data_IF_846590380650
#
_entry.id   IF_846590380650
#
_cell.length_a   1.000
_cell.length_b   1.000
_cell.length_c   1.000
_cell.angle_alpha   90.00
_cell.angle_beta   90.00
_cell.angle_gamma   90.00
#
_symmetry.space_group_name_H-M   'P 1'
#
loop_
_entity.id
_entity.type
_entity.pdbx_description
1 polymer ?
#
# COMPACT_ATOMS: atom_id res chain seq x y z
N UNK A 1 -0.53 -10.81 8.80
CA UNK A 1 -0.51 -10.19 7.21
C UNK A 1 -0.90 -8.39 7.14
N UNK A 2 -2.33 -8.23 8.27
CA UNK A 2 -2.17 -6.80 7.93
C UNK A 2 -1.24 -5.80 8.31
N UNK A 3 -0.63 -5.75 9.37
CA UNK A 3 0.37 -5.46 10.10
C UNK A 3 1.43 -5.24 9.38
N UNK A 4 2.52 -6.38 8.32
CA UNK A 4 3.36 -6.35 7.48
C UNK A 4 2.58 -5.29 5.91
N UNK A 5 1.36 -6.14 5.56
CA UNK A 5 1.05 -5.10 4.49
C UNK A 5 0.98 -3.75 4.56
N UNK A 6 0.67 -3.34 5.84
CA UNK A 6 0.42 -1.85 6.02
C UNK A 6 1.89 -1.34 6.48
N UNK A 7 2.62 -2.05 7.16
CA UNK A 7 4.27 -1.51 7.06
C UNK A 7 4.64 -1.45 5.42
N UNK A 8 4.75 -2.14 4.63
CA UNK A 8 5.46 -2.58 3.67
C UNK A 8 4.60 -0.92 2.57
N UNK A 9 3.39 -0.48 2.47
CA UNK A 9 2.87 0.50 2.28
C UNK A 9 3.50 1.55 2.61
N UNK A 10 3.67 1.92 4.16
CA UNK A 10 4.56 2.58 4.64
C UNK A 10 6.77 2.87 4.49
N UNK A 11 6.62 1.76 4.17
CA UNK A 11 8.01 1.88 3.11
C UNK A 11 8.20 1.90 2.45
N UNK A 12 7.21 1.54 1.20
CA UNK A 12 7.11 2.58 -0.20
C UNK A 12 7.01 4.08 -0.11
N UNK A 13 6.58 4.23 0.70
CA UNK A 13 6.23 5.67 1.09
C UNK A 13 7.53 6.30 1.87
N UNK A 14 8.14 6.05 2.63
CA UNK A 14 9.27 5.96 3.28
C UNK A 14 10.82 7.07 2.14
N UNK A 15 10.54 6.64 1.09
CA UNK A 15 11.31 6.38 -0.01
C UNK A 15 11.00 8.33 -0.07
N UNK A 16 9.97 9.16 0.46
CA UNK A 16 10.12 10.51 0.23
C UNK A 16 9.94 11.34 1.23
N UNK A 17 10.91 11.11 2.04
CA UNK A 17 10.90 11.44 3.27
C UNK A 17 11.64 12.67 4.30
N UNK A 18 11.81 13.77 2.92
CA UNK A 18 12.13 15.22 3.03
C UNK A 18 11.03 15.75 3.65
N UNK A 19 10.46 15.80 5.06
CA UNK A 19 9.73 16.55 5.69
C UNK A 19 8.40 15.97 6.24
N UNK A 20 8.42 14.55 6.52
CA UNK A 20 7.26 13.69 7.28
C UNK A 20 7.35 14.14 8.79
N UNK A 21 6.56 14.59 9.08
CA UNK A 21 5.58 15.26 10.40
C UNK A 21 5.03 14.02 11.19
N UNK A 22 5.59 13.07 11.54
CA UNK A 22 4.87 12.06 12.28
C UNK A 22 4.05 12.49 13.47
N UNK A 23 2.95 12.57 13.69
CA UNK A 23 2.53 12.69 14.71
C UNK A 23 1.38 11.48 15.29
N UNK A 24 2.15 11.19 15.91
CA UNK A 24 1.35 10.03 17.27
C UNK A 24 0.24 10.23 17.82
N UNK A 25 -1.04 9.96 17.29
CA UNK A 25 -2.14 10.32 18.05
C UNK A 25 -2.11 8.68 18.27
N UNK A 26 -2.95 8.39 20.12
CA UNK A 26 -3.01 7.40 20.71
C UNK A 26 -4.83 7.25 20.65
N UNK A 27 -5.62 6.75 20.30
CA UNK A 27 -7.10 6.61 20.31
C UNK A 27 -6.78 4.95 20.64
N UNK A 28 -7.73 4.85 22.22
CA UNK A 28 -7.79 3.75 22.72
C UNK A 28 -6.69 2.92 23.09
N UNK A 29 -6.39 2.27 24.60
CA UNK A 29 -5.60 2.30 25.23
C UNK A 29 -4.92 0.84 24.77
N UNK A 30 -5.10 0.22 23.74
CA UNK A 30 -5.04 -1.05 23.43
C UNK A 30 -4.30 -1.06 21.83
N UNK A 31 -4.28 -0.96 21.00
CA UNK A 31 -4.37 -0.26 19.81
C UNK A 31 -3.60 0.45 19.48
N UNK A 32 -2.28 0.37 19.10
CA UNK A 32 -1.10 1.51 18.17
C UNK A 32 -1.67 1.88 16.98
N UNK A 33 -2.86 2.88 17.11
CA UNK A 33 -3.42 3.14 15.64
C UNK A 33 -3.08 4.17 15.29
N UNK A 34 -1.42 3.93 14.53
CA UNK A 34 -0.64 4.77 13.30
C UNK A 34 -1.65 5.51 12.49
N UNK A 35 -1.78 6.64 12.27
CA UNK A 35 -2.58 7.71 11.92
C UNK A 35 -1.13 8.60 11.12
N UNK A 36 -0.78 8.48 10.20
CA UNK A 36 0.37 9.13 9.30
C UNK A 36 -0.45 9.68 8.30
N UNK A 37 -0.91 11.60 8.60
CA UNK A 37 -1.44 12.32 8.12
C UNK A 37 0.56 12.68 6.83
N UNK A 38 0.16 12.49 6.03
CA UNK A 38 0.94 12.96 4.48
C UNK A 38 0.49 14.01 4.19
N UNK A 39 0.54 15.09 4.36
CA UNK A 39 0.16 16.09 3.47
C UNK A 39 1.25 16.58 2.37
N UNK A 40 0.96 15.49 1.19
CA UNK A 40 1.85 15.31 0.32
C UNK A 40 1.29 15.23 -1.27
N UNK A 41 1.60 16.21 -1.81
CA UNK A 41 1.07 15.27 -3.33
C UNK A 41 2.26 14.42 -3.84
N UNK A 42 1.51 13.57 -4.38
CA UNK A 42 2.19 12.24 -4.55
C UNK A 42 2.24 12.06 -6.71
N UNK A 43 2.71 12.04 -7.46
CA UNK A 43 2.71 11.96 -8.39
C UNK A 43 1.95 10.57 -9.18
N UNK A 44 1.04 10.83 -9.66
CA UNK A 44 -0.01 9.63 -9.81
C UNK A 44 1.25 8.06 -10.28
N UNK A 45 2.22 7.44 -10.78
CA UNK A 45 3.05 6.65 -11.48
C UNK A 45 3.44 6.18 -10.02
N UNK A 46 4.30 7.08 -9.37
CA UNK A 46 4.59 6.66 -7.93
C UNK A 46 3.80 6.27 -6.71
N UNK A 47 2.52 6.80 -7.01
CA UNK A 47 1.75 6.73 -5.90
C UNK A 47 0.88 5.22 -6.50
N UNK A 48 0.38 4.79 -7.42
CA UNK A 48 0.25 3.64 -8.28
C UNK A 48 1.46 2.39 -8.30
N UNK A 49 2.51 3.15 -8.21
CA UNK A 49 3.76 2.22 -7.41
C UNK A 49 3.69 2.00 -6.14
N UNK A 50 3.73 3.11 -5.33
CA UNK A 50 3.77 2.34 -3.90
C UNK A 50 2.09 1.54 -3.52
N UNK A 51 0.82 1.52 -3.69
CA UNK A 51 0.36 0.67 -3.53
C UNK A 51 0.43 -0.89 -4.36
N UNK A 52 1.07 -0.96 -5.35
CA UNK A 52 1.43 -2.24 -5.81
C UNK A 52 2.40 -2.92 -5.19
N UNK A 53 3.27 -2.51 -4.90
CA UNK A 53 4.57 -2.89 -4.09
C UNK A 53 4.05 -4.04 -3.17
N UNK A 54 3.08 -3.77 -2.45
CA UNK A 54 2.79 -4.73 -1.34
C UNK A 54 2.26 -6.38 -1.76
N UNK A 55 1.46 -5.92 -2.65
CA UNK A 55 1.33 -7.21 -3.36
C UNK A 55 2.52 -8.01 -3.89
N UNK A 56 3.25 -7.21 -4.93
CA UNK A 56 4.18 -7.85 -6.09
C UNK A 56 5.15 -8.39 -4.98
N UNK A 57 5.63 -7.91 -3.82
CA UNK A 57 6.61 -8.34 -2.52
C UNK A 57 6.21 -9.22 -1.93
N UNK A 58 4.79 -9.30 -1.40
CA UNK A 58 3.98 -10.42 -0.58
C UNK A 58 4.25 -11.62 -1.59
N UNK A 59 3.40 -11.73 -2.56
CA UNK A 59 3.65 -12.78 -3.31
C UNK A 59 4.52 -13.35 -4.24
N UNK A 60 5.21 -12.47 -4.36
CA UNK A 60 6.92 -13.11 -4.67
C UNK A 60 7.53 -13.87 -3.48
N UNK A 61 7.45 -13.11 -2.37
CA UNK A 61 7.71 -14.28 -1.05
C UNK A 61 7.35 -15.25 -1.02
N UNK A 62 5.86 -15.39 -1.02
CA UNK A 62 5.43 -16.04 -0.70
C UNK A 62 5.43 -17.54 -1.78
N UNK A 63 5.30 -17.08 -3.26
CA UNK A 63 5.46 -18.01 -4.51
C UNK A 63 7.08 -19.03 -4.06
N UNK A 64 8.22 -17.77 -4.07
CA UNK A 64 9.56 -18.34 -3.55
C UNK A 64 9.43 -19.30 -2.33
N UNK A 65 9.02 -18.60 -1.19
CA UNK A 65 8.67 -19.69 0.04
C UNK A 65 8.45 -20.84 -0.08
N UNK A 66 6.76 -21.32 -1.04
CA UNK A 66 6.27 -22.33 -1.74
C UNK A 66 7.18 -23.63 -2.28
N UNK A 67 7.87 -22.92 -3.16
CA UNK A 67 9.17 -23.77 -3.92
C UNK A 67 10.62 -24.18 -3.17
N UNK A 68 10.98 -22.99 -2.41
CA UNK A 68 12.38 -23.55 -1.63
C UNK A 68 11.97 -24.44 -0.33
N UNK A 69 11.15 -24.76 -0.33
CA UNK A 69 10.80 -25.63 1.43
C UNK A 69 9.83 -26.82 0.73
N UNK A 70 10.13 -28.05 1.65
CA UNK A 70 9.69 -29.40 1.26
C UNK A 70 7.93 -29.70 1.88
N UNK A 71 7.86 -28.69 2.98
CA UNK A 71 6.91 -28.80 4.02
C UNK A 71 5.54 -27.72 3.75
N UNK A 72 6.22 -26.94 2.74
CA UNK A 72 5.51 -25.80 2.24
C UNK A 72 5.04 -25.81 0.71
N UNK A 73 5.60 -26.98 0.18
CA UNK A 73 4.10 -27.02 -1.12
C UNK A 73 2.41 -27.91 -0.64
N UNK A 74 2.22 -27.35 1.07
CA UNK A 74 1.03 -27.70 1.37
C UNK A 74 0.03 -26.51 0.62
N UNK A 75 -1.32 -26.84 -0.13
CA UNK A 75 -2.31 -26.38 0.12
C UNK A 75 -2.06 -24.66 0.52
N UNK A 76 -1.70 -24.70 2.07
CA UNK A 76 -1.72 -23.63 3.04
C UNK A 76 -1.15 -22.31 1.97
N UNK A 77 -0.17 -22.28 1.33
CA UNK A 77 0.44 -21.34 0.88
C UNK A 77 -0.26 -20.79 -0.34
N UNK A 78 -1.40 -21.55 -1.48
CA UNK A 78 -2.15 -21.29 -1.95
C UNK A 78 -3.22 -20.47 -1.69
N UNK A 79 -3.70 -20.72 0.26
CA UNK A 79 -4.94 -20.55 0.96
C UNK A 79 -4.44 -18.69 1.03
N UNK A 80 -2.79 -18.72 1.76
CA UNK A 80 -2.21 -17.47 1.78
C UNK A 80 -2.29 -16.68 0.81
N UNK A 81 -2.11 -16.91 -0.59
CA UNK A 81 -1.46 -15.82 -1.46
C UNK A 81 -3.22 -15.69 -1.62
N UNK A 82 -4.20 -16.46 -1.81
CA UNK A 82 -5.75 -15.94 -2.39
C UNK A 82 -5.67 -15.17 -0.84
N UNK A 83 -5.98 -15.40 0.35
CA UNK A 83 -6.11 -14.37 1.50
C UNK A 83 -5.27 -12.93 0.82
N UNK A 84 -4.13 -12.81 1.10
CA UNK A 84 -3.24 -11.74 0.13
C UNK A 84 -4.00 -10.93 -0.78
N UNK A 85 -4.02 -11.26 -2.04
CA UNK A 85 -4.75 -11.18 -2.79
C UNK A 85 -6.49 -10.72 -2.84
N UNK A 86 -7.34 -11.09 -1.94
CA UNK A 86 -8.05 -10.62 -1.43
C UNK A 86 -8.13 -9.19 -0.84
N UNK A 87 -6.63 -9.23 0.41
CA UNK A 87 -6.54 -7.81 1.16
C UNK A 87 -6.28 -6.92 0.02
N UNK A 88 -5.37 -7.02 -1.00
CA UNK A 88 -5.06 -6.07 -1.47
C UNK A 88 -5.89 -5.52 -2.49
N UNK A 89 -7.37 -5.96 -2.74
CA UNK A 89 -8.58 -5.79 -3.42
C UNK A 89 -8.60 -3.93 -3.42
N UNK A 90 -9.07 -3.48 -2.42
CA UNK A 90 -9.21 -1.93 -2.14
C UNK A 90 -7.96 -0.95 -2.87
N UNK A 91 -6.66 -1.66 -2.51
CA UNK A 91 -5.58 -1.03 -3.29
C UNK A 91 -5.72 -1.32 -5.55
N UNK A 92 -6.27 -2.19 -5.76
CA UNK A 92 -6.67 -2.41 -7.30
C UNK A 92 -7.94 -1.31 -7.51
N UNK A 93 -8.72 -1.14 -6.66
CA UNK A 93 -9.54 -0.40 -6.95
C UNK A 93 -9.03 1.02 -7.13
N UNK A 94 -8.40 1.49 -5.87
CA UNK A 94 -7.75 2.56 -5.90
C UNK A 94 -6.64 2.67 -7.36
N UNK A 95 -5.95 2.08 -7.70
CA UNK A 95 -4.67 2.16 -8.65
C UNK A 95 -5.74 2.10 -10.31
N UNK A 96 -6.97 1.57 -10.32
CA UNK A 96 -7.94 1.78 -11.38
C UNK A 96 -8.61 2.81 -11.22
N UNK A 97 -8.93 3.59 -10.17
CA UNK A 97 -9.45 4.72 -10.61
C UNK A 97 -8.34 5.95 -10.79
N UNK A 98 -7.20 5.47 -10.16
CA UNK A 98 -6.39 6.52 -10.49
C UNK A 98 -5.73 6.58 -12.19
N UNK A 99 -5.49 5.48 -12.89
CA UNK A 99 -5.28 4.82 -13.97
C UNK A 99 -5.97 5.66 -15.16
N UNK A 100 -7.04 6.28 -14.62
CA UNK A 100 -8.15 6.71 -15.51
C UNK A 100 -8.15 8.61 -15.40
N UNK A 101 -7.37 8.63 -14.72
CA UNK A 101 -6.87 10.76 -14.88
C UNK A 101 -6.20 10.83 -15.61
N UNK A 102 -5.73 12.32 -15.46
CA UNK A 102 -5.15 12.82 -16.73
C UNK A 102 -3.52 12.61 -16.61
N UNK A 103 -2.49 12.84 -17.46
CA UNK A 103 -1.64 12.46 -17.33
C UNK A 103 -0.56 13.52 -16.07
N UNK A 104 -1.08 14.54 -15.91
CA UNK A 104 -0.43 15.33 -15.35
C UNK A 104 -1.29 15.56 -14.15
N UNK A 105 -0.87 14.61 -13.31
CA UNK A 105 -1.90 14.48 -11.54
C UNK A 105 -1.21 14.24 -10.85
N UNK A 106 -1.48 14.97 -9.75
CA UNK A 106 -1.42 14.68 -8.68
C UNK A 106 -1.86 13.76 -7.61
N UNK A 107 -1.81 12.99 -6.53
CA UNK A 107 -2.66 12.43 -5.89
C UNK A 107 -2.55 12.65 -3.84
N UNK A 108 -3.32 13.22 -3.33
CA UNK A 108 -3.13 13.64 -1.89
C UNK A 108 -3.43 12.52 -1.22
N UNK A 109 -3.34 12.49 -0.23
CA UNK A 109 -3.95 11.54 0.70
C UNK A 109 -4.90 12.41 1.41
N UNK A 110 -6.28 11.77 1.70
CA UNK A 110 -7.55 12.70 2.71
C UNK A 110 -8.14 11.91 3.74
N UNK A 111 -8.31 12.70 4.41
CA UNK A 111 -9.35 11.83 5.65
C UNK A 111 -10.47 11.29 5.49
N UNK A 112 -10.77 11.25 4.39
CA UNK A 112 -12.23 10.59 3.27
C UNK A 112 -11.88 9.47 2.28
N UNK A 113 -10.16 9.63 1.85
CA UNK A 113 -9.46 8.91 0.83
C UNK A 113 -8.54 9.31 0.08
N UNK A 114 -8.60 9.51 -1.21
CA UNK A 114 -7.72 10.55 -2.40
C UNK A 114 -8.12 11.12 -2.96
N UNK A 115 -7.52 12.45 -2.99
CA UNK A 115 -7.93 13.89 -3.54
C UNK A 115 -6.78 13.75 -5.18
N UNK A 116 -7.30 13.98 -6.25
CA UNK A 116 -6.49 13.91 -7.56
C UNK A 116 -6.55 15.68 -8.08
N UNK A 117 -5.43 15.96 -7.57
CA UNK A 117 -5.08 16.97 -8.32
C UNK A 117 -4.82 17.31 -9.72
N UNK A 118 -5.23 17.89 -10.41
CA UNK A 118 -4.19 18.24 -11.77
C UNK A 118 -4.16 19.90 -12.33
N UNK A 119 -2.47 19.47 -12.45
CA UNK A 119 -2.34 20.78 -12.56
C UNK A 119 -2.82 21.19 -14.38
N UNK A 120 -3.30 22.72 -13.90
CA UNK A 120 -3.76 23.72 -15.23
C UNK A 120 -2.36 23.68 -15.84
N UNK A 121 -2.19 23.20 -17.37
CA UNK A 121 -0.96 23.53 -18.00
C UNK A 121 -1.34 25.07 -18.79
#
# INVERSE_FOLDING_TARGET
MYPIHKGLHLLALLRYRDGVQMRFKRHFYIVPCLQVKVKRVIPKWRYIASLALPFVVISALLIVAMFATPVLHSPLFLILIAIHAGMCYPDFIHIRNIIGTPKHTFVEDADRGFSVLVSEE
#
